data_IF_113471681192
#
_entry.id   IF_113471681192
#
_cell.length_a   1.000
_cell.length_b   1.000
_cell.length_c   1.000
_cell.angle_alpha   90.00
_cell.angle_beta   90.00
_cell.angle_gamma   90.00
#
_symmetry.space_group_name_H-M   'P 1'
#
loop_
_entity.id
_entity.type
_entity.pdbx_description
1 polymer ?
#
# COMPACT_ATOMS: atom_id res chain seq x y z
N UNK A 1 5.44 -21.81 -29.16
CA UNK A 1 5.63 -19.98 -29.22
C UNK A 1 6.04 -19.58 -27.90
N UNK A 2 7.41 -19.05 -27.83
CA UNK A 2 7.68 -18.83 -26.92
C UNK A 2 7.41 -17.15 -27.19
N UNK A 3 6.77 -16.20 -26.24
CA UNK A 3 6.28 -15.27 -26.37
C UNK A 3 7.81 -14.42 -25.53
N UNK A 4 8.37 -12.91 -26.49
CA UNK A 4 9.57 -12.88 -26.16
C UNK A 4 9.36 -12.17 -24.95
N UNK A 5 10.05 -11.57 -23.93
CA UNK A 5 9.76 -11.11 -22.82
C UNK A 5 9.41 -9.75 -23.40
N UNK A 6 8.54 -8.83 -23.10
CA UNK A 6 8.63 -7.93 -23.45
C UNK A 6 9.41 -7.00 -23.19
N UNK A 7 9.74 -6.11 -23.82
CA UNK A 7 11.35 -4.93 -23.57
C UNK A 7 10.79 -4.24 -22.56
N UNK A 8 10.83 -3.63 -21.29
CA UNK A 8 10.16 -3.07 -20.40
C UNK A 8 11.07 -2.05 -20.36
N UNK A 9 11.18 -1.34 -21.60
CA UNK A 9 11.60 0.58 -21.07
C UNK A 9 11.02 0.56 -19.65
N UNK A 10 11.52 1.18 -19.34
CA UNK A 10 10.91 1.68 -17.65
C UNK A 10 9.62 2.13 -17.47
N UNK A 11 8.33 1.80 -17.96
CA UNK A 11 7.42 2.36 -18.21
C UNK A 11 6.67 3.32 -16.84
N UNK A 12 6.73 4.23 -17.00
CA UNK A 12 6.46 5.37 -15.64
C UNK A 12 4.75 5.18 -15.42
N UNK A 13 4.13 5.55 -14.40
CA UNK A 13 2.75 5.96 -14.10
C UNK A 13 2.57 6.63 -15.36
N UNK A 14 2.76 7.11 -16.10
CA UNK A 14 2.68 8.31 -17.39
C UNK A 14 1.98 7.45 -18.16
N UNK A 15 2.93 6.24 -18.37
CA UNK A 15 2.31 5.33 -19.53
C UNK A 15 0.94 4.11 -19.06
N UNK A 16 0.60 3.94 -18.14
CA UNK A 16 -0.54 3.47 -17.39
C UNK A 16 -1.35 4.14 -17.52
N UNK A 17 -1.00 5.76 -17.28
CA UNK A 17 -2.75 6.52 -17.18
C UNK A 17 -2.97 6.90 -19.22
N UNK A 18 -1.82 6.34 -19.98
CA UNK A 18 -2.37 6.64 -21.84
C UNK A 18 -3.27 5.27 -21.77
N UNK A 19 -3.25 4.67 -20.82
CA UNK A 19 -3.97 3.34 -21.62
C UNK A 19 -5.09 3.65 -21.84
N UNK A 20 -5.94 2.58 -22.42
CA UNK A 20 -7.21 2.95 -22.94
C UNK A 20 -8.43 3.02 -21.78
N UNK A 21 -9.27 3.30 -22.29
CA UNK A 21 -10.52 3.70 -20.82
C UNK A 21 -10.77 2.37 -20.41
N UNK A 22 -10.86 1.19 -21.01
CA UNK A 22 -11.33 -0.06 -20.51
C UNK A 22 -10.49 -0.53 -19.49
N UNK A 23 -9.07 -0.19 -19.64
CA UNK A 23 -7.92 -0.81 -19.15
C UNK A 23 -7.91 0.09 -17.71
N UNK A 24 -8.25 1.57 -17.66
CA UNK A 24 -8.28 2.28 -16.63
C UNK A 24 -9.33 1.49 -15.91
N UNK A 25 -10.49 1.48 -16.35
CA UNK A 25 -11.41 1.09 -15.60
C UNK A 25 -11.54 -0.47 -15.25
N UNK A 26 -10.60 -1.32 -15.75
CA UNK A 26 -10.59 -2.34 -15.09
C UNK A 26 -9.89 -2.55 -13.96
N UNK A 27 -8.84 -1.85 -14.22
CA UNK A 27 -8.17 -1.22 -12.73
C UNK A 27 -8.42 -0.65 -12.07
N UNK A 28 -9.22 0.02 -11.88
CA UNK A 28 -10.24 1.02 -10.93
C UNK A 28 -11.37 -0.03 -9.95
N UNK A 29 -11.74 -1.43 -11.26
CA UNK A 29 -12.56 -2.63 -10.23
C UNK A 29 -11.97 -3.40 -9.49
N UNK A 30 -10.87 -3.52 -10.20
CA UNK A 30 -9.35 -4.87 -9.62
C UNK A 30 -8.47 -4.43 -8.55
N UNK A 31 -8.59 -2.65 -8.31
CA UNK A 31 -7.76 -1.97 -7.72
C UNK A 31 -7.54 -2.30 -6.23
N UNK A 32 -8.21 -3.19 -5.60
CA UNK A 32 -7.94 -3.97 -4.51
C UNK A 32 -7.27 -5.18 -4.21
N UNK A 33 -7.53 -6.02 -5.21
CA UNK A 33 -6.59 -6.96 -5.94
C UNK A 33 -5.01 -6.68 -6.24
N UNK A 34 -5.11 -5.90 -6.32
CA UNK A 34 -3.57 -4.87 -7.15
C UNK A 34 -2.79 -4.50 -5.74
N UNK A 35 -3.60 -4.28 -4.38
CA UNK A 35 -3.55 -3.94 -3.50
C UNK A 35 -3.09 -4.66 -3.02
N UNK A 36 -3.83 -5.92 -2.79
CA UNK A 36 -3.33 -7.11 -1.81
C UNK A 36 -1.89 -7.87 -2.54
N UNK A 37 -1.90 -8.08 -3.80
CA UNK A 37 -0.68 -8.46 -4.23
C UNK A 37 0.41 -7.51 -4.16
N UNK A 38 0.26 -6.07 -4.30
CA UNK A 38 1.59 -5.25 -3.23
C UNK A 38 1.79 -5.56 -1.97
N UNK A 39 0.79 -6.03 -1.18
CA UNK A 39 1.30 -6.20 0.21
C UNK A 39 1.84 -7.69 0.16
N UNK A 40 1.46 -8.22 -0.61
CA UNK A 40 1.94 -9.93 0.02
C UNK A 40 3.57 -9.46 -0.46
N UNK A 41 3.83 -9.21 -1.77
CA UNK A 41 5.23 -8.86 -2.44
C UNK A 41 5.80 -7.90 -0.86
N UNK A 42 5.54 -7.32 -0.48
CA UNK A 42 6.44 -6.39 0.47
C UNK A 42 6.61 -7.79 1.62
N UNK A 43 5.41 -7.50 1.93
CA UNK A 43 5.84 -8.93 3.33
C UNK A 43 6.74 -10.12 2.68
N UNK A 44 6.72 -10.92 1.60
CA UNK A 44 7.93 -11.27 1.15
C UNK A 44 8.98 -11.20 1.19
N UNK A 45 9.47 -9.87 0.31
CA UNK A 45 10.63 -9.35 0.56
C UNK A 45 11.19 -8.95 1.92
N UNK A 46 10.66 -8.65 2.56
CA UNK A 46 10.77 -8.88 4.52
C UNK A 46 11.66 -9.94 4.91
N UNK A 47 10.43 -11.32 4.56
CA UNK A 47 10.99 -12.79 4.98
C UNK A 47 12.33 -13.20 4.09
N UNK A 48 12.55 -12.34 2.65
CA UNK A 48 13.33 -12.86 2.07
C UNK A 48 14.90 -12.39 2.67
N UNK A 49 14.62 -11.04 2.88
CA UNK A 49 15.53 -10.35 3.80
C UNK A 49 15.95 -10.93 4.98
N UNK A 50 15.62 -11.53 5.64
CA UNK A 50 15.88 -12.31 6.85
C UNK A 50 15.83 -13.76 6.85
N UNK A 51 15.19 -14.64 5.69
CA UNK A 51 15.31 -15.76 5.86
C UNK A 51 16.41 -16.65 4.59
N UNK A 52 16.57 -15.34 4.36
CA UNK A 52 16.78 -15.51 2.52
C UNK A 52 15.98 -15.95 1.36
N UNK A 53 16.06 -16.49 0.00
CA UNK A 53 15.52 -17.07 -1.13
C UNK A 53 15.02 -18.47 -0.81
N UNK A 54 13.94 -18.05 -1.59
CA UNK A 54 13.61 -19.87 -0.95
C UNK A 54 14.03 -21.10 -2.18
N UNK A 55 14.21 -21.85 -1.17
CA UNK A 55 15.08 -23.12 -1.38
C UNK A 55 16.59 -22.40 -2.22
N UNK A 56 16.97 -21.30 -1.35
CA UNK A 56 18.38 -21.38 -1.43
C UNK A 56 19.41 -21.69 -0.29
N UNK A 57 20.29 -22.60 -1.04
CA UNK A 57 21.16 -22.71 0.36
C UNK A 57 22.01 -21.81 1.44
N UNK A 58 22.20 -20.47 0.57
CA UNK A 58 22.37 -19.19 1.17
C UNK A 58 22.00 -18.64 2.23
N UNK A 59 22.02 -18.51 3.13
CA UNK A 59 21.34 -18.09 4.63
C UNK A 59 21.94 -16.81 5.56
N UNK A 60 21.05 -15.92 4.90
CA UNK A 60 21.33 -14.53 5.80
C UNK A 60 21.43 -14.85 6.86
N UNK A 61 21.59 -13.91 8.15
CA UNK A 61 21.95 -13.77 9.35
C UNK A 61 22.43 -15.14 9.89
N UNK A 62 23.55 -15.82 9.54
CA UNK A 62 23.52 -17.13 9.47
C UNK A 62 22.02 -18.20 9.78
N UNK A 63 21.27 -17.87 9.37
CA UNK A 63 19.84 -18.99 9.46
C UNK A 63 19.65 -18.75 10.69
N UNK A 64 19.54 -17.90 11.44
CA UNK A 64 19.10 -17.58 12.82
C UNK A 64 17.30 -17.22 12.43
N UNK A 65 16.90 -16.89 11.50
CA UNK A 65 15.49 -16.69 11.19
C UNK A 65 14.82 -18.15 10.13
N UNK A 66 14.18 -18.37 10.31
CA UNK A 66 13.22 -19.23 9.82
C UNK A 66 11.20 -19.08 9.49
N UNK A 67 11.18 -19.17 8.06
CA UNK A 67 9.84 -19.34 7.96
C UNK A 67 8.73 -20.53 9.13
N UNK A 68 7.88 -19.86 9.79
CA UNK A 68 6.96 -20.31 10.35
C UNK A 68 5.85 -20.54 10.11
N UNK A 69 5.40 -20.37 8.97
CA UNK A 69 4.02 -20.14 8.21
C UNK A 69 3.27 -19.11 8.54
N UNK A 70 1.55 -18.48 8.37
CA UNK A 70 1.25 -17.42 8.15
C UNK A 70 0.18 -17.35 9.26
N UNK A 71 -0.40 -16.00 9.56
CA UNK A 71 -1.43 -15.73 10.05
C UNK A 71 -2.13 -14.46 10.01
N UNK A 72 -3.53 -14.94 10.09
CA UNK A 72 -4.69 -14.48 9.65
C UNK A 72 -4.39 -12.92 9.96
N UNK A 73 -4.46 -12.21 8.55
CA UNK A 73 -4.49 -10.62 9.08
C UNK A 73 -5.23 -10.16 8.40
N UNK A 74 -5.17 -8.47 8.53
CA UNK A 74 -5.82 -7.24 7.74
C UNK A 74 -5.20 -5.98 7.50
N UNK A 75 -5.02 -5.48 6.30
CA UNK A 75 -4.90 -4.08 6.31
C UNK A 75 -5.88 -3.26 5.71
N UNK A 76 -5.88 -1.98 5.89
CA UNK A 76 -6.97 -0.94 6.01
C UNK A 76 -6.61 -0.53 4.68
N UNK A 77 -7.37 -0.10 3.56
CA UNK A 77 -6.94 0.37 2.37
C UNK A 77 -8.14 1.49 2.50
N UNK A 78 -8.12 2.61 3.04
CA UNK A 78 -9.13 3.82 3.35
C UNK A 78 -9.89 3.03 4.08
N UNK A 79 -11.79 3.63 3.34
CA UNK A 79 -12.95 2.90 4.14
C UNK A 79 -12.87 0.80 3.75
N UNK A 80 -12.04 0.70 3.38
CA UNK A 80 -11.89 -0.96 2.81
C UNK A 80 -11.19 -1.30 3.81
N UNK A 81 -11.44 -3.15 4.47
CA UNK A 81 -10.67 -3.86 5.15
C UNK A 81 -10.03 -5.13 3.66
N UNK A 82 -8.97 -5.00 3.70
CA UNK A 82 -8.22 -6.28 3.03
C UNK A 82 -7.81 -7.64 3.93
N UNK A 83 -8.41 -8.74 3.60
CA UNK A 83 -8.10 -10.01 4.40
C UNK A 83 -6.75 -10.26 3.69
N UNK A 84 -5.45 -10.65 4.39
CA UNK A 84 -4.41 -11.26 3.70
C UNK A 84 -4.09 -12.21 5.03
N UNK A 85 -2.71 -12.68 4.43
CA UNK A 85 -2.15 -13.82 5.23
C UNK A 85 -0.90 -13.35 5.73
N UNK A 86 -0.36 -13.68 6.69
CA UNK A 86 0.94 -12.28 6.73
C UNK A 86 1.64 -13.47 7.73
N UNK A 87 2.96 -13.70 6.92
CA UNK A 87 4.12 -14.55 7.08
C UNK A 87 4.48 -14.32 8.48
N UNK A 88 5.09 -15.52 8.88
CA UNK A 88 5.31 -15.38 10.41
C UNK A 88 6.95 -15.84 10.03
N UNK A 89 7.99 -15.21 11.19
CA UNK A 89 9.53 -15.02 10.99
C UNK A 89 9.60 -15.59 12.30
N UNK A 90 10.26 -17.28 12.43
CA UNK A 90 10.43 -17.36 13.90
C UNK A 90 12.02 -16.87 14.00
N UNK A 91 12.04 -16.79 15.49
CA UNK A 91 13.86 -16.20 15.75
C UNK A 91 13.99 -17.36 16.38
N UNK A 92 15.33 -18.18 16.17
CA UNK A 92 15.79 -19.39 16.76
C UNK A 92 16.50 -18.51 18.24
N UNK A 93 17.45 -17.56 18.04
CA UNK A 93 17.76 -17.11 19.15
C UNK A 93 17.10 -16.18 20.51
N UNK A 94 16.31 -16.12 20.11
CA UNK A 94 14.87 -15.81 21.10
C UNK A 94 14.11 -16.49 21.27
N UNK A 95 13.79 -17.51 20.77
CA UNK A 95 12.50 -18.49 20.43
C UNK A 95 11.27 -17.87 20.42
N UNK A 96 11.38 -17.20 19.87
CA UNK A 96 10.14 -16.46 19.60
C UNK A 96 9.36 -15.90 17.80
N UNK A 97 8.45 -15.67 17.54
CA UNK A 97 8.37 -14.68 16.56
C UNK A 97 8.56 -13.70 16.37
N UNK A 98 9.46 -12.86 15.56
CA UNK A 98 9.61 -11.61 15.43
C UNK A 98 8.53 -11.01 14.73
N UNK A 99 7.77 -9.79 15.17
CA UNK A 99 7.07 -8.97 14.39
C UNK A 99 8.37 -8.71 12.93
N UNK A 100 6.52 -8.18 11.73
CA UNK A 100 7.24 -7.77 10.62
C UNK A 100 6.89 -5.92 10.64
N UNK A 101 7.80 -5.56 11.07
CA UNK A 101 7.32 -3.69 10.78
C UNK A 101 7.04 -3.03 9.67
N UNK A 102 7.02 -3.32 8.18
CA UNK A 102 6.02 -3.45 6.93
C UNK A 102 4.53 -3.16 7.35
N UNK A 103 4.71 -4.73 7.99
CA UNK A 103 3.06 -4.96 7.98
C UNK A 103 2.84 -4.27 9.56
N UNK A 104 3.37 -3.91 10.16
CA UNK A 104 2.89 -3.00 10.87
C UNK A 104 2.64 -1.70 10.71
N UNK A 105 3.50 -0.80 9.92
CA UNK A 105 3.40 0.02 9.28
C UNK A 105 2.17 -0.04 8.29
N UNK A 106 2.10 -1.17 7.51
CA UNK A 106 0.70 -1.54 6.69
C UNK A 106 -0.67 -1.11 7.51
N UNK A 107 -0.54 -1.67 8.94
CA UNK A 107 -1.66 -1.74 9.27
C UNK A 107 -2.18 0.01 9.88
N UNK A 108 -0.62 0.58 10.25
CA UNK A 108 -0.95 1.89 10.78
C UNK A 108 -0.92 2.78 9.40
N UNK A 109 -1.08 3.24 8.16
CA UNK A 109 -1.73 3.80 7.48
C UNK A 109 -2.95 4.38 7.15
N UNK A 110 -2.58 5.29 8.12
CA UNK A 110 -3.80 6.61 8.58
C UNK A 110 -4.48 7.00 6.99
N UNK A 111 -6.13 6.95 7.13
CA UNK A 111 -6.60 7.22 6.00
C UNK A 111 -6.19 9.03 5.86
N UNK A 112 -5.97 8.96 4.82
CA UNK A 112 -5.65 9.74 3.97
C UNK A 112 -7.03 10.66 4.07
N UNK A 113 -7.63 12.26 4.85
CA UNK A 113 -8.26 12.79 4.77
C UNK A 113 -9.60 12.22 4.80
N UNK A 114 -10.44 12.58 6.10
CA UNK A 114 -11.70 12.55 7.36
C UNK A 114 -12.02 13.93 6.32
N UNK A 115 -10.97 14.60 6.68
CA UNK A 115 -11.40 16.44 5.79
C UNK A 115 -12.07 16.31 4.65
N UNK A 116 -11.92 15.79 3.79
CA UNK A 116 -12.41 15.58 2.74
C UNK A 116 -14.06 15.18 2.28
N UNK A 117 -14.13 13.80 2.96
CA UNK A 117 -15.24 13.51 3.13
C UNK A 117 -16.63 14.08 3.69
N UNK A 118 -15.44 14.48 5.34
CA UNK A 118 -16.91 15.64 6.03
C UNK A 118 -17.04 17.04 5.02
N UNK A 119 -16.23 17.07 4.11
CA UNK A 119 -16.00 18.40 3.22
C UNK A 119 -17.10 18.50 1.81
N UNK A 120 -17.32 17.00 1.29
CA UNK A 120 -18.43 16.23 0.65
C UNK A 120 -20.11 16.11 1.54
N UNK A 121 -19.78 15.46 2.50
CA UNK A 121 -20.86 15.38 3.69
C UNK A 121 -21.70 16.75 3.97
N UNK A 122 -20.80 17.65 4.19
CA UNK A 122 -21.19 19.14 4.55
C UNK A 122 -21.43 20.03 3.40
N UNK A 123 -21.05 19.55 2.37
CA UNK A 123 -21.59 20.32 0.95
C UNK A 123 -22.96 20.01 0.75
N UNK A 124 -22.83 18.96 0.43
CA UNK A 124 -24.17 18.22 0.39
C UNK A 124 -25.73 18.07 1.25
N UNK A 125 -25.14 18.75 2.85
CA UNK A 125 -26.20 19.12 4.00
C UNK A 125 -26.33 20.77 3.62
N UNK A 126 -27.42 21.04 3.46
CA UNK A 126 -27.67 22.93 3.57
C UNK A 126 -27.46 23.45 4.82
N UNK A 127 -26.79 22.56 5.80
CA UNK A 127 -26.63 23.39 7.15
C UNK A 127 -25.85 23.80 7.34
N UNK A 128 -24.49 23.63 6.76
CA UNK A 128 -23.17 23.90 7.06
C UNK A 128 -22.02 24.35 5.82
N UNK A 129 -22.13 24.72 4.79
CA UNK A 129 -21.61 25.15 3.57
C UNK A 129 -20.44 26.16 3.63
N UNK A 130 -20.28 26.82 5.45
CA UNK A 130 -19.20 27.37 5.74
C UNK A 130 -17.73 27.07 5.95
N UNK A 131 -18.14 26.24 6.57
CA UNK A 131 -17.01 25.14 6.85
C UNK A 131 -16.30 24.32 5.46
N UNK A 132 -17.12 24.15 4.93
CA UNK A 132 -16.88 23.53 3.68
C UNK A 132 -15.56 24.55 2.68
N UNK A 133 -16.33 25.77 2.84
CA UNK A 133 -15.51 26.99 2.28
C UNK A 133 -13.94 26.94 3.00
N UNK A 134 -14.16 27.23 4.06
CA UNK A 134 -12.84 27.40 5.17
C UNK A 134 -11.74 25.66 4.92
N UNK A 135 -12.47 24.76 5.01
CA UNK A 135 -11.77 23.76 4.58
C UNK A 135 -11.06 23.46 3.03
N UNK A 136 -12.02 23.59 2.35
CA UNK A 136 -11.37 23.92 0.65
C UNK A 136 -10.34 24.70 0.45
N UNK A 137 -10.60 26.05 1.31
CA UNK A 137 -9.22 26.90 1.05
C UNK A 137 -7.93 26.49 1.50
N UNK A 138 -8.14 26.44 2.97
CA UNK A 138 -7.15 25.15 3.99
C UNK A 138 -6.50 24.15 2.70
N UNK A 139 -6.90 23.59 1.89
CA UNK A 139 -6.71 22.36 1.42
C UNK A 139 -5.64 23.22 -0.09
N UNK A 140 -6.80 23.68 -0.65
CA UNK A 140 -6.16 24.63 -1.91
C UNK A 140 -4.87 25.29 -1.63
N UNK A 141 -4.54 26.19 -0.51
CA UNK A 141 -3.57 26.57 -0.01
C UNK A 141 -2.55 25.81 0.55
N UNK A 142 -2.70 24.67 1.05
CA UNK A 142 -1.62 23.98 1.43
C UNK A 142 -1.01 23.05 0.48
N UNK A 143 -1.94 22.69 -0.72
CA UNK A 143 -1.35 22.25 -2.13
C UNK A 143 -0.69 23.35 -2.65
N UNK A 144 -0.98 24.78 -2.96
CA UNK A 144 0.04 26.06 -3.73
C UNK A 144 1.01 26.10 -2.64
N UNK A 145 1.38 25.75 -1.66
CA UNK A 145 2.44 25.58 -0.70
C UNK A 145 3.44 24.21 -0.85
N UNK A 146 2.51 23.23 -0.88
CA UNK A 146 3.91 22.02 -1.69
C UNK A 146 3.98 21.94 -2.66
N UNK A 147 3.40 22.78 -3.49
CA UNK A 147 4.29 23.41 -4.89
C UNK A 147 5.20 24.86 -5.57
N UNK A 148 5.71 25.36 -4.14
CA UNK A 148 6.01 26.14 -3.83
C UNK A 148 5.15 27.39 -4.92
N UNK A 149 4.24 27.67 -5.15
CA UNK A 149 3.80 28.77 -5.41
C UNK A 149 3.29 29.70 -4.87
N UNK A 150 4.07 29.90 -3.41
CA UNK A 150 3.59 31.46 -3.02
C UNK A 150 4.45 32.47 -2.93
N UNK A 151 3.64 33.57 -3.42
CA UNK A 151 4.45 35.06 -3.39
C UNK A 151 3.94 35.67 -1.93
#
# INVERSE_FOLDING_TARGET
MKIPPPEMKSKDLSWLLDQPIDTKLSLVQHHLSIVRLLVNEILSDDVETFCGKRYSHEKPNDGRYSRWGYNPGSVKVGNQRIKISVPRIYDKEDQQNKPLESYDELRELKDVDQSLSNAILHGLSMGDYGQVIDTLYDCVRRRRDSFGLSR
#
